data_IF_637131622720
#
_entry.id   IF_637131622720
#
_cell.length_a   1.000
_cell.length_b   1.000
_cell.length_c   1.000
_cell.angle_alpha   90.00
_cell.angle_beta   90.00
_cell.angle_gamma   90.00
#
_symmetry.space_group_name_H-M   'P 1'
#
loop_
_entity.id
_entity.type
_entity.pdbx_description
1 polymer ?
#
# COMPACT_ATOMS: atom_id res chain seq x y z
N UNK A 1 7.79 -24.75 25.95
CA UNK A 1 6.45 -23.55 25.58
C UNK A 1 6.68 -22.44 25.85
N UNK A 2 6.85 -21.89 24.89
CA UNK A 2 7.04 -20.06 24.93
C UNK A 2 5.97 -19.58 24.50
N UNK A 3 5.50 -18.96 25.74
CA UNK A 3 4.56 -18.37 26.29
C UNK A 3 4.55 -16.61 26.05
N UNK A 4 3.88 -16.43 25.46
CA UNK A 4 3.20 -14.84 24.90
C UNK A 4 4.45 -14.39 24.77
N UNK A 5 5.16 -13.29 25.25
CA UNK A 5 6.03 -12.00 24.55
C UNK A 5 7.35 -12.82 24.32
N UNK A 6 8.39 -13.63 24.78
CA UNK A 6 8.57 -14.43 24.08
C UNK A 6 8.69 -15.29 23.22
N UNK A 7 7.06 -15.68 22.44
CA UNK A 7 7.18 -16.05 21.32
C UNK A 7 6.84 -15.29 20.22
N UNK A 8 6.73 -13.84 20.68
CA UNK A 8 6.63 -13.08 19.80
C UNK A 8 7.90 -12.27 19.28
N UNK A 9 8.42 -12.18 20.33
CA UNK A 9 9.90 -11.83 20.16
C UNK A 9 10.90 -12.47 19.30
N UNK A 10 10.72 -14.22 19.32
CA UNK A 10 11.50 -14.82 18.62
C UNK A 10 10.76 -14.49 16.99
N UNK A 11 9.16 -14.24 16.86
CA UNK A 11 8.75 -13.92 15.45
C UNK A 11 8.82 -13.17 15.02
N UNK A 12 8.94 -11.89 15.46
CA UNK A 12 9.55 -10.57 14.91
C UNK A 12 11.20 -10.76 14.86
N UNK A 13 11.72 -11.20 15.80
CA UNK A 13 13.39 -11.76 15.59
C UNK A 13 14.03 -12.54 13.90
N UNK A 14 13.10 -13.49 13.96
CA UNK A 14 13.04 -13.98 12.55
C UNK A 14 12.90 -13.22 11.59
N UNK A 15 11.64 -12.41 11.66
CA UNK A 15 11.15 -11.57 10.53
C UNK A 15 12.13 -10.61 10.05
N UNK A 16 12.36 -9.87 10.80
CA UNK A 16 13.83 -9.09 11.05
C UNK A 16 14.80 -9.70 10.53
N UNK A 17 15.08 -10.99 11.00
CA UNK A 17 16.77 -11.86 10.61
C UNK A 17 16.43 -12.22 8.91
N UNK A 18 15.26 -12.58 8.53
CA UNK A 18 14.72 -12.98 6.64
C UNK A 18 14.72 -11.31 6.24
N UNK A 19 14.51 -10.53 6.62
CA UNK A 19 14.46 -9.15 6.08
C UNK A 19 16.00 -8.81 5.90
N UNK A 20 16.48 -8.95 6.41
CA UNK A 20 17.98 -8.53 6.69
C UNK A 20 19.29 -9.29 5.49
N UNK A 21 18.72 -10.89 5.27
CA UNK A 21 18.88 -11.69 4.29
C UNK A 21 18.41 -10.85 2.80
N UNK A 22 17.63 -9.91 2.65
CA UNK A 22 16.91 -9.04 1.32
C UNK A 22 15.70 -10.42 0.59
N UNK A 23 15.06 -10.86 1.86
CA UNK A 23 14.01 -11.36 1.36
C UNK A 23 12.73 -10.48 1.57
N UNK A 24 11.99 -10.25 0.21
CA UNK A 24 10.87 -9.28 0.03
C UNK A 24 9.92 -9.98 1.59
N UNK A 25 9.69 -8.66 2.08
CA UNK A 25 8.66 -8.99 3.45
C UNK A 25 7.37 -9.82 3.76
N UNK A 26 6.53 -10.40 2.24
CA UNK A 26 5.75 -11.12 2.28
C UNK A 26 6.19 -12.71 2.68
N UNK A 27 7.46 -13.02 1.82
CA UNK A 27 8.23 -14.11 1.65
C UNK A 27 8.49 -14.61 3.07
N UNK A 28 9.48 -13.35 3.43
CA UNK A 28 9.70 -13.75 5.19
C UNK A 28 8.28 -14.14 6.04
N UNK A 29 7.74 -13.26 6.35
CA UNK A 29 6.13 -13.35 6.55
C UNK A 29 5.80 -14.27 7.00
N UNK A 30 5.47 -15.24 5.31
CA UNK A 30 4.71 -16.33 4.64
C UNK A 30 5.68 -17.23 5.29
N UNK A 31 7.37 -17.71 5.83
CA UNK A 31 7.96 -18.66 5.92
C UNK A 31 7.75 -18.71 7.60
N UNK A 32 7.97 -17.33 7.93
CA UNK A 32 7.98 -17.70 9.62
C UNK A 32 6.54 -17.79 10.30
N UNK A 33 4.98 -17.15 9.87
CA UNK A 33 3.91 -18.20 9.70
C UNK A 33 4.41 -19.63 9.79
N UNK A 34 4.29 -20.06 8.69
CA UNK A 34 4.88 -21.12 8.36
C UNK A 34 5.20 -21.94 9.18
N UNK A 35 6.21 -21.88 9.75
CA UNK A 35 7.19 -22.43 10.71
C UNK A 35 6.20 -22.16 11.90
N UNK A 36 6.01 -21.29 12.67
CA UNK A 36 5.04 -20.68 13.91
C UNK A 36 3.94 -21.59 13.88
N UNK A 37 3.08 -22.00 12.74
CA UNK A 37 1.62 -22.69 13.15
C UNK A 37 2.57 -24.40 12.94
N UNK A 38 3.80 -24.37 12.35
CA UNK A 38 3.89 -26.04 11.98
C UNK A 38 4.35 -26.64 13.49
N UNK A 39 5.12 -25.61 14.24
CA UNK A 39 6.33 -25.79 15.28
C UNK A 39 5.22 -25.56 17.08
N UNK A 40 4.10 -24.62 16.66
CA UNK A 40 3.26 -23.96 18.01
C UNK A 40 2.18 -24.63 17.86
N UNK A 41 1.60 -24.75 16.71
CA UNK A 41 -0.28 -25.26 16.93
C UNK A 41 -0.35 -26.79 16.29
N UNK A 42 0.47 -27.03 15.42
CA UNK A 42 0.47 -28.51 14.66
C UNK A 42 -0.97 -27.77 13.49
N UNK A 43 -1.56 -29.52 13.21
CA UNK A 43 -2.21 -29.29 11.85
C UNK A 43 -3.42 -28.94 12.11
N UNK A 44 -4.00 -28.36 12.83
CA UNK A 44 -5.48 -27.75 12.84
C UNK A 44 -5.10 -25.92 13.28
N UNK A 45 -3.79 -25.39 12.61
CA UNK A 45 -3.16 -24.27 13.18
C UNK A 45 -3.43 -23.95 11.55
N UNK A 46 -3.64 -24.52 10.59
CA UNK A 46 -2.79 -24.23 9.04
C UNK A 46 -4.75 -22.90 8.77
N UNK A 47 -5.47 -23.30 9.01
CA UNK A 47 -6.52 -22.77 9.07
C UNK A 47 -6.46 -21.26 9.32
N UNK A 48 -5.96 -21.17 10.68
CA UNK A 48 -5.69 -19.61 10.69
C UNK A 48 -5.32 -19.21 9.90
N UNK A 49 -3.35 -19.70 9.48
CA UNK A 49 -2.54 -19.23 8.45
C UNK A 49 -3.35 -18.56 6.88
N UNK A 50 -3.98 -19.94 6.60
CA UNK A 50 -5.01 -19.74 5.40
C UNK A 50 -6.47 -18.13 5.71
N UNK A 51 -6.54 -17.93 6.67
CA UNK A 51 -7.81 -16.73 6.82
C UNK A 51 -6.51 -15.50 7.10
N UNK A 52 -5.33 -15.45 7.55
CA UNK A 52 -4.59 -14.63 7.47
C UNK A 52 -3.87 -14.21 6.25
N UNK A 53 -3.55 -15.01 5.11
CA UNK A 53 -3.15 -14.96 3.52
C UNK A 53 -4.51 -13.88 3.24
N UNK A 54 -5.69 -14.20 3.55
CA UNK A 54 -6.95 -13.90 3.03
C UNK A 54 -7.18 -12.59 3.44
N UNK A 55 -7.18 -12.50 5.03
CA UNK A 55 -7.39 -11.31 5.37
C UNK A 55 -6.45 -10.17 4.85
N UNK A 56 -5.06 -10.64 4.30
CA UNK A 56 -3.91 -9.51 3.76
C UNK A 56 -4.12 -9.46 2.57
N UNK A 57 -4.77 -10.27 1.67
CA UNK A 57 -5.03 -9.85 0.28
C UNK A 57 -6.13 -9.45 0.00
N UNK A 58 -7.49 -9.23 0.50
CA UNK A 58 -8.73 -8.49 0.71
C UNK A 58 -8.55 -7.30 1.49
N UNK A 59 -7.61 -6.48 1.90
CA UNK A 59 -7.28 -5.54 2.49
C UNK A 59 -7.85 -4.10 1.86
N UNK A 60 -8.50 -3.31 2.64
CA UNK A 60 -9.16 -1.93 1.52
C UNK A 60 -7.97 -1.30 1.03
N UNK A 61 -6.54 -1.20 1.25
CA UNK A 61 -5.31 -0.71 0.89
C UNK A 61 -5.34 -0.88 -0.79
N UNK A 62 -5.12 -2.50 -0.78
CA UNK A 62 -5.58 -3.29 -2.37
C UNK A 62 -6.14 -2.75 -3.14
N UNK A 63 -7.53 -2.77 -2.74
CA UNK A 63 -8.45 -2.46 -3.78
C UNK A 63 -8.38 -0.94 -3.36
N UNK A 64 -7.88 -0.12 -3.13
CA UNK A 64 -7.71 1.47 -3.61
C UNK A 64 -6.78 1.73 -4.65
N UNK A 65 -5.94 0.87 -4.78
CA UNK A 65 -4.94 0.87 -6.18
C UNK A 65 -5.85 0.60 -7.12
N UNK A 66 -6.45 -0.30 -7.59
CA UNK A 66 -7.19 -0.40 -8.82
C UNK A 66 -8.35 0.55 -8.88
N UNK A 67 -9.00 1.67 -7.73
CA UNK A 67 -9.76 2.40 -7.79
C UNK A 67 -9.81 3.89 -8.13
N UNK A 68 -7.91 3.97 -8.19
CA UNK A 68 -7.40 5.44 -8.40
C UNK A 68 -7.03 4.91 -9.93
N UNK A 69 -6.64 3.90 -10.13
CA UNK A 69 -6.44 3.73 -11.28
C UNK A 69 -7.57 3.90 -12.59
N UNK A 70 -8.67 3.13 -12.16
CA UNK A 70 -9.87 3.79 -12.94
C UNK A 70 -10.56 5.04 -12.46
N UNK A 71 -10.15 5.77 -11.04
CA UNK A 71 -10.51 7.35 -11.57
C UNK A 71 -9.51 7.91 -12.46
N UNK A 72 -8.43 7.78 -12.51
CA UNK A 72 -7.28 8.34 -13.73
C UNK A 72 -7.72 8.21 -14.82
N UNK A 73 -8.19 6.57 -15.08
CA UNK A 73 -8.71 6.72 -16.56
C UNK A 73 -10.06 7.16 -16.76
N UNK A 74 -11.48 7.29 -15.88
CA UNK A 74 -12.02 8.34 -16.00
C UNK A 74 -12.08 9.69 -16.24
N UNK A 75 -11.13 10.18 -15.34
CA UNK A 75 -10.91 11.66 -15.55
C UNK A 75 -9.96 12.10 -16.86
N UNK A 76 -9.54 11.10 -17.27
CA UNK A 76 -8.56 10.99 -18.53
C UNK A 76 -9.81 11.08 -20.13
N UNK A 77 -10.70 9.84 -19.92
CA UNK A 77 -11.63 10.32 -20.80
C UNK A 77 -12.23 11.19 -20.66
N UNK A 78 -12.88 11.36 -19.94
CA UNK A 78 -13.87 12.59 -19.92
C UNK A 78 -13.37 14.25 -20.29
N UNK A 79 -11.81 13.94 -20.82
CA UNK A 79 -11.17 15.18 -20.86
C UNK A 79 -11.04 16.68 -19.41
N UNK A 80 -11.41 16.20 -18.14
CA UNK A 80 -11.35 16.87 -17.22
C UNK A 80 -10.26 17.02 -16.89
N UNK A 81 -8.95 16.52 -17.15
CA UNK A 81 -7.75 16.32 -16.85
C UNK A 81 -7.63 17.97 -17.60
N UNK A 82 -7.91 18.03 -18.95
CA UNK A 82 -7.28 19.29 -19.34
C UNK A 82 -8.08 20.29 -19.12
N UNK A 83 -9.67 20.75 -19.08
CA UNK A 83 -10.16 21.33 -17.95
C UNK A 83 -9.87 22.11 -16.90
N UNK A 84 -9.04 21.28 -16.39
CA UNK A 84 -8.68 21.49 -15.24
C UNK A 84 -7.05 22.63 -15.01
N UNK A 85 -6.38 21.59 -16.08
CA UNK A 85 -4.99 22.20 -16.51
C UNK A 85 -4.94 23.65 -16.89
N UNK A 86 -6.28 24.08 -17.78
CA UNK A 86 -6.42 25.39 -18.32
C UNK A 86 -7.47 26.38 -17.09
N UNK A 87 -7.90 25.84 -16.19
CA UNK A 87 -8.77 26.28 -15.17
C UNK A 87 -7.27 27.08 -14.27
N UNK A 88 -6.40 25.92 -13.80
CA UNK A 88 -5.52 26.52 -12.92
C UNK A 88 -4.53 27.43 -14.04
N UNK A 89 -4.32 26.69 -15.19
CA UNK A 89 -3.62 27.79 -16.01
C UNK A 89 -3.61 29.27 -15.88
N UNK A 90 -5.32 30.05 -16.19
CA UNK A 90 -5.58 30.76 -15.88
C UNK A 90 -5.67 31.58 -14.25
N UNK A 91 -6.06 30.63 -13.67
CA UNK A 91 -5.65 30.99 -11.82
C UNK A 91 -4.22 31.89 -11.65
N UNK A 92 -3.17 31.16 -12.20
CA UNK A 92 -1.90 31.33 -11.67
C UNK A 92 -1.49 31.99 -12.69
N UNK A 93 -1.73 32.51 -13.63
CA UNK A 93 -1.39 33.99 -14.85
C UNK A 93 0.08 34.05 -15.04
N UNK A 94 0.36 34.99 -15.12
CA UNK A 94 1.80 35.53 -15.76
C UNK A 94 2.81 35.78 -14.52
N UNK A 95 3.18 34.22 -13.98
CA UNK A 95 4.38 34.78 -12.79
C UNK A 95 5.22 33.87 -13.04
N UNK A 96 6.61 34.36 -12.74
CA UNK A 96 8.02 33.95 -13.28
C UNK A 96 7.95 32.55 -12.53
N UNK A 97 8.54 31.42 -13.30
CA UNK A 97 8.78 30.10 -12.80
C UNK A 97 7.15 29.25 -12.77
N UNK A 98 6.22 29.72 -13.65
CA UNK A 98 4.87 29.57 -14.11
C UNK A 98 4.47 27.56 -13.98
N UNK A 99 5.03 27.12 -14.81
CA UNK A 99 5.22 25.75 -14.69
C UNK A 99 5.44 24.79 -13.63
N UNK A 100 5.90 25.23 -13.07
CA UNK A 100 6.76 24.98 -11.46
C UNK A 100 5.70 25.04 -10.34
N UNK A 101 5.14 26.01 -10.53
CA UNK A 101 3.68 26.85 -9.43
C UNK A 101 2.42 26.02 -10.33
N UNK A 102 2.18 25.58 -11.66
CA UNK A 102 1.10 24.71 -11.94
C UNK A 102 1.28 23.19 -11.47
N UNK A 103 2.61 22.79 -11.63
CA UNK A 103 2.94 21.32 -11.72
C UNK A 103 2.67 20.91 -10.27
N UNK A 104 2.83 21.78 -9.06
CA UNK A 104 2.87 21.83 -7.67
C UNK A 104 1.15 22.17 -7.64
N UNK A 105 0.51 22.52 -7.75
CA UNK A 105 -1.09 23.35 -7.57
C UNK A 105 -1.77 22.02 -8.39
N UNK A 106 -1.54 21.56 -9.70
CA UNK A 106 -1.82 20.15 -10.00
C UNK A 106 -1.74 19.09 -9.47
N UNK A 107 -0.62 19.24 -8.92
CA UNK A 107 -0.49 17.80 -8.05
C UNK A 107 -1.22 17.27 -6.40
N UNK A 108 -1.39 18.76 -5.94
CA UNK A 108 -2.22 19.12 -4.87
C UNK A 108 -3.80 18.86 -5.11
N UNK A 109 -4.08 19.30 -6.42
CA UNK A 109 -5.54 19.51 -6.62
C UNK A 109 -6.00 17.85 -6.78
N UNK A 110 -5.04 16.95 -7.38
CA UNK A 110 -5.13 15.52 -7.96
C UNK A 110 -4.91 14.71 -6.86
N UNK A 111 -4.06 15.04 -5.57
CA UNK A 111 -3.86 14.47 -4.27
C UNK A 111 -5.23 14.74 -3.57
N UNK A 112 -5.69 15.91 -3.26
CA UNK A 112 -6.78 15.82 -2.66
C UNK A 112 -8.22 15.47 -2.95
N UNK A 113 -8.40 15.14 -4.54
CA UNK A 113 -9.25 14.24 -5.57
C UNK A 113 -9.37 12.74 -5.44
N UNK A 114 -8.15 12.25 -5.49
CA UNK A 114 -7.73 11.26 -4.93
C UNK A 114 -7.41 10.76 -3.49
N UNK A 115 -7.95 11.50 -2.40
CA UNK A 115 -7.94 11.24 -0.86
C UNK A 115 -6.69 10.37 -0.82
N UNK A 116 -5.57 10.68 -1.62
CA UNK A 116 -4.23 10.22 -0.35
C UNK A 116 -3.63 11.49 0.34
#
# INVERSE_FOLDING_TARGET
MVEGIAAVATGVGLLLGFMAVGLPVFAAFLLVNLLAVAVIMGPMGYGMFVNSLYETTTTQSLVTIPLFILMGEILFRSNSVEVLLRSIDTLVGRVKGRQYVLSILLAMVFSTLSGA
#
